data_IF_829881462167
#
_entry.id   IF_829881462167
#
_cell.length_a   1.000
_cell.length_b   1.000
_cell.length_c   1.000
_cell.angle_alpha   90.00
_cell.angle_beta   90.00
_cell.angle_gamma   90.00
#
_symmetry.space_group_name_H-M   'P 1'
#
loop_
_entity.id
_entity.type
_entity.pdbx_description
1 polymer ?
#
# COMPACT_ATOMS: atom_id res chain seq x y z
N UNK A 1 -16.48 -2.06 2.98
CA UNK A 1 -16.17 -0.57 3.13
C UNK A 1 -16.38 0.62 2.28
N UNK A 2 -17.00 0.21 1.22
CA UNK A 2 -18.39 1.35 0.83
C UNK A 2 -19.44 1.86 1.20
N UNK A 3 -20.27 1.01 1.90
CA UNK A 3 -21.11 1.20 3.08
C UNK A 3 -20.73 2.37 3.67
N UNK A 4 -19.80 1.84 4.37
CA UNK A 4 -19.10 2.79 5.89
C UNK A 4 -18.83 4.27 5.72
N UNK A 5 -17.99 4.36 4.46
CA UNK A 5 -17.93 5.56 3.35
C UNK A 5 -18.88 6.79 3.35
N UNK A 6 -20.24 5.88 2.55
CA UNK A 6 -21.37 6.59 2.25
C UNK A 6 -21.85 6.78 3.66
N UNK A 7 -22.16 6.43 4.65
CA UNK A 7 -22.66 6.92 5.98
C UNK A 7 -21.63 7.62 6.82
N UNK A 8 -20.29 7.75 6.42
CA UNK A 8 -19.52 9.11 7.30
C UNK A 8 -20.18 10.52 6.29
N UNK A 9 -20.07 10.07 4.79
CA UNK A 9 -21.12 11.65 4.04
C UNK A 9 -22.31 11.98 4.65
N UNK A 10 -23.21 10.98 4.84
CA UNK A 10 -24.20 11.13 5.77
C UNK A 10 -24.31 11.47 7.10
N UNK A 11 -23.00 11.48 7.79
CA UNK A 11 -23.02 11.59 9.64
C UNK A 11 -23.84 13.37 9.65
N UNK A 12 -24.65 13.09 10.89
CA UNK A 12 -24.85 15.00 11.33
C UNK A 12 -23.93 15.02 12.24
N UNK A 13 -23.77 16.91 11.92
CA UNK A 13 -22.50 17.42 12.74
C UNK A 13 -22.82 17.76 14.31
N UNK A 14 -21.32 18.02 14.42
CA UNK A 14 -21.62 18.03 16.31
C UNK A 14 -22.49 18.75 16.89
N UNK A 15 -23.07 19.58 15.90
CA UNK A 15 -24.35 20.41 16.42
C UNK A 15 -25.46 20.43 16.33
N UNK A 16 -25.48 19.62 15.62
CA UNK A 16 -27.13 18.58 15.62
C UNK A 16 -26.72 17.19 16.60
N UNK A 17 -25.93 16.26 17.42
CA UNK A 17 -25.88 15.34 17.79
C UNK A 17 -25.18 15.45 18.97
N UNK A 18 -23.71 16.28 19.21
CA UNK A 18 -23.41 16.51 20.41
C UNK A 18 -21.92 15.06 20.24
N UNK A 19 -21.90 14.57 21.13
CA UNK A 19 -20.85 14.15 21.08
C UNK A 19 -20.99 12.27 20.70
N UNK A 20 -22.27 11.97 20.01
CA UNK A 20 -22.69 11.20 19.25
C UNK A 20 -22.00 11.17 17.98
N UNK A 21 -21.45 12.54 17.53
CA UNK A 21 -21.15 12.78 15.69
C UNK A 21 -19.53 12.21 15.96
N UNK A 22 -18.54 12.43 16.80
CA UNK A 22 -17.27 11.70 16.92
C UNK A 22 -17.04 9.91 17.33
N UNK A 23 -18.21 10.07 17.77
CA UNK A 23 -18.53 8.21 18.27
C UNK A 23 -18.76 7.57 17.39
N UNK A 24 -19.65 8.22 16.48
CA UNK A 24 -20.18 7.49 15.33
C UNK A 24 -19.55 7.40 14.06
N UNK A 25 -18.46 8.43 14.07
CA UNK A 25 -17.63 9.03 12.82
C UNK A 25 -16.34 7.83 12.94
N UNK A 26 -16.09 7.46 14.32
CA UNK A 26 -14.78 6.55 15.06
C UNK A 26 -15.39 4.62 14.94
N UNK A 27 -16.81 4.73 15.05
CA UNK A 27 -17.13 3.28 15.00
C UNK A 27 -17.38 3.25 13.66
N UNK A 28 -17.54 4.24 12.56
CA UNK A 28 -17.54 3.86 11.04
C UNK A 28 -16.74 3.84 10.67
N UNK A 29 -15.50 4.57 11.20
CA UNK A 29 -13.65 4.29 10.79
C UNK A 29 -13.26 2.77 11.08
N UNK A 30 -13.73 2.40 12.27
CA UNK A 30 -13.18 0.99 12.97
C UNK A 30 -13.48 -0.11 11.88
N UNK A 31 -15.58 -0.05 10.94
CA UNK A 31 -15.77 -0.82 10.42
C UNK A 31 -14.94 -0.92 9.15
N UNK A 32 -14.96 0.63 8.52
CA UNK A 32 -13.87 0.64 7.08
C UNK A 32 -12.37 -0.18 7.33
N UNK A 33 -11.81 0.51 8.75
CA UNK A 33 -10.32 -0.73 8.79
C UNK A 33 -10.74 -2.01 8.46
N UNK A 34 -11.86 -2.86 9.46
CA UNK A 34 -12.16 -4.63 9.05
C UNK A 34 -11.95 -4.73 8.16
N UNK A 35 -12.89 -3.91 6.94
CA UNK A 35 -13.22 -3.84 5.55
C UNK A 35 -12.31 -4.20 5.27
N UNK A 36 -11.59 -3.02 5.13
CA UNK A 36 -9.91 -2.74 3.72
C UNK A 36 -8.71 -4.03 4.47
N UNK A 37 -8.70 -4.40 6.04
CA UNK A 37 -7.67 -5.17 6.16
C UNK A 37 -7.58 -6.51 5.05
N UNK A 38 -8.28 -6.93 4.95
CA UNK A 38 -8.52 -8.35 4.17
C UNK A 38 -8.55 -8.13 2.47
N UNK A 39 -9.11 -6.59 2.32
CA UNK A 39 -9.45 -6.41 0.66
C UNK A 39 -7.95 -6.41 -0.60
N UNK A 40 -6.84 -5.72 -0.36
CA UNK A 40 -5.10 -5.84 -0.34
C UNK A 40 -5.29 -7.35 -0.81
N UNK A 41 -4.60 -8.00 0.55
CA UNK A 41 -4.56 -9.41 0.53
C UNK A 41 -5.29 -10.35 -0.39
N UNK A 42 -6.75 -10.08 -0.17
CA UNK A 42 -7.49 -10.97 -1.36
C UNK A 42 -7.18 -11.02 -2.75
N UNK A 43 -7.47 -9.47 -3.23
CA UNK A 43 -6.91 -9.04 -4.58
C UNK A 43 -5.97 -9.98 -4.85
N UNK A 44 -5.25 -9.59 -3.72
CA UNK A 44 -3.73 -10.32 -4.82
C UNK A 44 -3.37 -10.97 -4.55
N UNK A 45 -4.12 -12.05 -3.98
CA UNK A 45 -4.16 -13.90 -4.07
C UNK A 45 -4.69 -14.15 -5.21
N UNK A 46 -6.15 -13.29 -5.88
CA UNK A 46 -6.87 -14.10 -6.94
C UNK A 46 -6.11 -13.72 -8.30
N UNK A 47 -5.28 -12.40 -7.58
CA UNK A 47 -4.55 -11.77 -8.93
C UNK A 47 -3.66 -12.75 -9.40
N UNK A 48 -2.96 -13.23 -8.30
CA UNK A 48 -1.53 -13.86 -8.43
C UNK A 48 -1.77 -14.99 -9.08
N UNK A 49 -3.37 -16.25 -8.63
CA UNK A 49 -3.63 -17.35 -8.74
C UNK A 49 -4.05 -17.31 -10.31
N UNK A 50 -4.43 -16.11 -11.11
CA UNK A 50 -4.89 -16.01 -12.08
C UNK A 50 -3.60 -15.54 -13.51
N UNK A 51 -2.50 -15.30 -12.43
CA UNK A 51 -1.45 -14.79 -13.82
C UNK A 51 -0.84 -15.64 -14.02
N UNK A 52 -0.71 -14.98 -15.49
CA UNK A 52 -0.31 -16.14 -16.69
C UNK A 52 1.61 -16.76 -16.07
N UNK A 53 1.68 -17.71 -16.44
CA UNK A 53 3.64 -18.48 -16.12
C UNK A 53 4.24 -16.91 -15.81
N UNK A 54 5.45 -16.61 -15.05
CA UNK A 54 6.14 -15.78 -15.76
C UNK A 54 5.83 -14.31 -15.36
N UNK A 55 4.38 -14.56 -15.09
CA UNK A 55 4.01 -12.50 -15.28
C UNK A 55 3.35 -12.13 -14.05
N UNK A 56 3.26 -13.17 -12.81
CA UNK A 56 2.81 -12.97 -11.55
C UNK A 56 2.79 -11.63 -10.69
N UNK A 57 4.24 -11.05 -10.77
CA UNK A 57 4.39 -10.05 -10.34
C UNK A 57 3.98 -8.41 -11.29
N UNK A 58 3.83 -8.58 -12.78
CA UNK A 58 3.36 -7.62 -13.42
C UNK A 58 1.68 -7.71 -12.99
N UNK A 59 1.17 -8.34 -12.70
CA UNK A 59 -0.32 -8.36 -12.61
C UNK A 59 -1.04 -8.47 -11.76
N UNK A 60 -0.18 -8.56 -10.62
CA UNK A 60 -0.25 -8.29 -9.09
C UNK A 60 0.32 -6.92 -8.96
N UNK A 61 0.96 -6.27 -9.76
CA UNK A 61 1.09 -4.85 -9.30
C UNK A 61 -0.34 -4.12 -9.44
N UNK A 62 -0.98 -4.33 -10.91
CA UNK A 62 -1.92 -3.61 -10.70
C UNK A 62 -2.63 -3.36 -9.78
N UNK A 63 -2.74 -4.40 -8.25
CA UNK A 63 -3.61 -3.95 -7.12
C UNK A 63 -3.64 -2.64 -6.57
N UNK A 64 -1.84 -1.99 -6.87
CA UNK A 64 -1.56 -1.00 -5.98
C UNK A 64 -1.45 0.19 -7.29
N UNK A 65 -1.17 -0.36 -8.49
CA UNK A 65 -2.03 1.04 -9.64
C UNK A 65 -2.91 1.51 -8.84
N UNK A 66 -4.47 0.23 -8.46
CA UNK A 66 -5.84 0.92 -8.37
C UNK A 66 -5.77 1.82 -7.49
N UNK A 67 -4.83 0.99 -6.48
CA UNK A 67 -4.62 2.10 -5.24
C UNK A 67 -4.17 3.61 -5.40
N UNK A 68 -3.41 4.07 -5.90
CA UNK A 68 -2.72 4.93 -6.24
C UNK A 68 -3.52 6.09 -7.21
N UNK A 69 -4.30 4.90 -8.11
CA UNK A 69 -5.20 6.04 -9.51
C UNK A 69 -6.55 6.50 -8.31
N UNK A 70 -6.62 5.81 -7.56
CA UNK A 70 -7.57 6.27 -7.02
C UNK A 70 -7.42 7.16 -5.74
N UNK A 71 -6.09 7.43 -5.64
CA UNK A 71 -6.05 8.69 -4.60
C UNK A 71 -6.17 9.97 -5.65
N UNK A 72 -5.54 9.50 -6.74
CA UNK A 72 -6.00 10.35 -7.92
C UNK A 72 -6.96 11.26 -8.18
N UNK A 73 -8.10 10.19 -8.24
CA UNK A 73 -9.56 10.51 -8.40
C UNK A 73 -9.96 11.14 -7.47
N UNK A 74 -9.45 10.65 -6.08
CA UNK A 74 -10.30 11.55 -5.00
C UNK A 74 -9.83 13.38 -4.61
N UNK A 75 -8.38 13.10 -5.02
CA UNK A 75 -8.37 14.55 -4.83
C UNK A 75 -8.21 15.43 -6.38
N UNK A 76 -8.82 14.32 -7.53
CA UNK A 76 -9.83 15.26 -8.43
C UNK A 76 -10.66 15.62 -7.91
N UNK A 77 -11.80 14.82 -7.37
CA UNK A 77 -12.74 15.24 -6.71
C UNK A 77 -12.68 16.43 -5.75
N UNK A 78 -11.78 16.26 -4.73
CA UNK A 78 -11.50 16.87 -3.81
C UNK A 78 -11.23 18.31 -4.09
N UNK A 79 -10.14 18.62 -4.84
CA UNK A 79 -9.11 19.82 -5.04
C UNK A 79 -10.11 21.10 -5.62
N UNK A 80 -11.30 20.62 -6.54
CA UNK A 80 -11.96 21.41 -7.41
C UNK A 80 -13.11 22.11 -6.18
N UNK A 81 -13.33 21.09 -5.29
CA UNK A 81 -14.68 21.24 -4.32
C UNK A 81 -13.81 22.25 -3.36
N UNK A 82 -12.68 21.97 -2.80
CA UNK A 82 -11.87 22.77 -1.61
C UNK A 82 -11.28 23.99 -1.97
N UNK A 83 -11.55 24.40 -3.85
CA UNK A 83 -10.88 25.47 -3.73
C UNK A 83 -11.91 26.87 -4.32
N UNK A 84 -12.35 25.87 -5.12
CA UNK A 84 -13.95 27.23 -5.54
C UNK A 84 -14.91 26.87 -4.90
N UNK A 85 -15.35 25.96 -4.05
CA UNK A 85 -16.40 26.36 -3.36
C UNK A 85 -16.32 27.51 -2.07
N UNK A 86 -17.31 28.59 -1.86
CA UNK A 86 -17.27 29.21 -0.29
C UNK A 86 -16.96 28.68 0.68
N UNK A 87 -16.26 28.58 1.27
CA UNK A 87 -16.00 28.37 2.80
C UNK A 87 -17.06 27.59 3.80
N UNK A 88 -18.30 28.92 4.07
CA UNK A 88 -19.31 28.38 4.48
C UNK A 88 -19.72 27.05 3.92
N UNK A 89 -20.33 27.24 2.58
CA UNK A 89 -20.67 25.70 2.24
C UNK A 89 -20.11 24.64 1.71
N UNK A 90 -19.43 25.17 1.67
CA UNK A 90 -17.34 23.84 1.92
C UNK A 90 -18.17 22.92 3.36
N UNK A 91 -17.54 23.90 4.16
CA UNK A 91 -18.21 23.27 5.94
C UNK A 91 -19.08 23.12 6.12
N UNK A 92 -20.51 23.51 5.69
CA UNK A 92 -21.88 23.29 6.00
C UNK A 92 -22.03 21.67 5.32
N UNK A 93 -21.96 22.11 3.86
CA UNK A 93 -21.78 20.60 3.29
C UNK A 93 -21.35 19.71 1.94
N UNK A 94 -20.36 20.49 1.67
CA UNK A 94 -19.16 20.66 0.39
C UNK A 94 -18.18 19.53 0.67
N UNK A 95 -18.24 19.00 1.67
CA UNK A 95 -17.05 17.56 2.03
C UNK A 95 -17.92 17.04 2.67
N UNK A 96 -18.79 16.49 2.00
CA UNK A 96 -20.02 15.18 2.27
C UNK A 96 -19.70 14.53 0.79
N UNK A 97 -19.59 15.59 -0.70
CA UNK A 97 -19.81 14.92 -1.82
C UNK A 97 -18.81 13.78 -1.95
N UNK A 98 -17.34 14.02 -1.49
CA UNK A 98 -16.34 12.98 -2.32
C UNK A 98 -16.86 11.73 -1.35
N UNK A 99 -17.57 11.83 -0.20
CA UNK A 99 -18.26 10.44 0.53
C UNK A 99 -19.16 9.95 -0.25
N UNK A 100 -20.07 10.78 -0.27
CA UNK A 100 -21.69 10.15 -0.93
C UNK A 100 -21.25 9.66 -2.62
N UNK A 101 -20.37 10.24 -3.59
CA UNK A 101 -19.91 9.89 -5.03
C UNK A 101 -19.02 8.67 -4.53
N UNK A 102 -18.72 8.11 -3.11
CA UNK A 102 -18.04 6.55 -3.29
C UNK A 102 -19.13 5.07 -3.41
N UNK A 103 -20.63 5.83 -3.33
CA UNK A 103 -21.56 5.18 -3.93
C UNK A 103 -21.49 4.77 -5.46
N UNK A 104 -21.38 5.41 -6.21
CA UNK A 104 -20.90 4.86 -7.63
C UNK A 104 -19.63 3.73 -7.61
N UNK A 105 -18.57 3.90 -7.00
CA UNK A 105 -17.99 3.12 -6.74
C UNK A 105 -18.03 1.78 -6.72
N UNK A 106 -19.19 2.16 -4.97
CA UNK A 106 -19.71 1.08 -4.53
C UNK A 106 -20.76 -0.27 -5.90
N UNK A 107 -21.19 0.09 -6.37
CA UNK A 107 -22.10 -0.26 -7.51
C UNK A 107 -21.08 -0.81 -8.62
N UNK A 108 -19.93 -0.14 -8.97
CA UNK A 108 -19.26 -0.74 -9.52
C UNK A 108 -18.26 -1.92 -9.01
N UNK A 109 -17.95 -1.69 -7.91
CA UNK A 109 -17.43 -2.52 -7.23
C UNK A 109 -18.11 -4.48 -7.22
N UNK A 110 -19.67 -3.48 -6.89
CA UNK A 110 -20.43 -5.11 -7.49
C UNK A 110 -20.91 -5.62 -7.94
N UNK A 111 -20.61 -5.01 -9.46
CA UNK A 111 -21.02 -5.41 -10.82
C UNK A 111 -19.49 -6.20 -11.14
N UNK A 112 -18.84 -6.08 -10.87
CA UNK A 112 -17.24 -6.50 -11.25
C UNK A 112 -17.37 -7.63 -10.37
N UNK A 113 -17.55 -7.81 -8.99
CA UNK A 113 -17.39 -9.26 -7.91
C UNK A 113 -18.11 -10.05 -8.38
N UNK A 114 -19.85 -9.58 -9.19
CA UNK A 114 -20.37 -10.53 -9.73
C UNK A 114 -19.96 -11.35 -10.60
N UNK A 115 -18.97 -10.39 -11.77
CA UNK A 115 -18.69 -11.55 -12.61
C UNK A 115 -17.43 -12.42 -12.54
N UNK A 116 -16.75 -12.33 -11.11
CA UNK A 116 -15.66 -12.79 -11.16
C UNK A 116 -16.00 -13.90 -10.29
N UNK A 117 -15.40 -15.09 -11.00
CA UNK A 117 -15.51 -16.34 -10.63
C UNK A 117 -14.41 -16.70 -9.34
N UNK A 118 -14.51 -17.65 -8.35
CA UNK A 118 -13.53 -18.13 -7.45
C UNK A 118 -12.53 -18.76 -8.14
N UNK A 119 -11.31 -18.62 -7.36
CA UNK A 119 -10.24 -18.76 -7.72
C UNK A 119 -10.14 -20.42 -7.89
N UNK A 120 -9.55 -20.95 -8.79
CA UNK A 120 -9.18 -22.60 -9.23
C UNK A 120 -8.76 -23.20 -8.43
N UNK A 121 -7.46 -22.43 -7.92
CA UNK A 121 -6.58 -22.87 -6.69
C UNK A 121 -7.27 -23.42 -5.41
N UNK A 122 -8.24 -22.45 -4.86
CA UNK A 122 -8.98 -22.35 -3.69
C UNK A 122 -9.87 -23.53 -3.82
N UNK A 123 -10.74 -23.37 -4.56
CA UNK A 123 -12.03 -24.17 -5.35
C UNK A 123 -11.16 -25.85 -5.25
N UNK A 124 -10.56 -26.05 -5.51
CA UNK A 124 -9.67 -27.69 -5.68
C UNK A 124 -9.77 -27.84 -4.23
N UNK A 125 -8.67 -27.07 -3.64
CA UNK A 125 -8.59 -27.56 -2.09
C UNK A 125 -9.89 -27.54 -1.34
N UNK A 126 -11.07 -26.50 -1.30
CA UNK A 126 -11.87 -26.21 -0.76
C UNK A 126 -13.02 -27.95 -0.71
N UNK A 127 -12.81 -27.92 -2.60
CA UNK A 127 -13.43 -29.70 -2.92
C UNK A 127 -13.10 -30.45 -2.25
N UNK A 128 -11.36 -30.88 -1.73
CA UNK A 128 -10.83 -31.40 -1.17
C UNK A 128 -11.00 -31.74 0.63
N UNK A 129 -11.44 -30.99 0.43
CA UNK A 129 -11.53 -30.79 2.26
C UNK A 129 -10.84 -30.37 2.79
N UNK A 130 -9.15 -30.19 1.88
CA UNK A 130 -8.24 -29.65 2.83
C UNK A 130 -8.14 -27.72 3.18
N UNK A 131 -9.51 -27.12 3.39
CA UNK A 131 -9.38 -25.92 4.02
C UNK A 131 -9.36 -26.01 5.22
N UNK A 132 -8.72 -25.57 6.03
CA UNK A 132 -8.47 -25.48 8.05
C UNK A 132 -9.54 -24.77 8.43
N UNK A 133 -10.35 -25.87 9.48
CA UNK A 133 -10.93 -24.81 10.01
C UNK A 133 -11.03 -23.12 11.11
N UNK A 134 -9.57 -23.58 11.13
CA UNK A 134 -8.78 -22.43 11.78
C UNK A 134 -7.76 -21.95 11.03
N UNK A 135 -7.80 -20.91 9.72
CA UNK A 135 -6.65 -20.82 8.65
C UNK A 135 -5.41 -20.45 9.56
N UNK A 136 -6.01 -18.89 10.32
CA UNK A 136 -5.33 -17.98 11.30
C UNK A 136 -4.02 -19.17 11.95
N UNK A 137 -4.68 -19.90 12.71
CA UNK A 137 -3.79 -20.85 14.04
C UNK A 137 -2.98 -21.54 13.24
N UNK A 138 -3.39 -22.23 11.92
CA UNK A 138 -2.01 -23.09 11.08
C UNK A 138 -1.31 -22.11 10.58
N UNK A 139 -1.68 -20.73 10.03
CA UNK A 139 -0.46 -20.18 9.51
C UNK A 139 0.76 -19.83 10.57
N UNK A 140 0.07 -19.58 11.92
CA UNK A 140 0.88 -19.37 12.80
C UNK A 140 1.72 -20.64 13.51
N UNK A 141 1.26 -21.23 13.24
CA UNK A 141 2.19 -23.07 13.53
C UNK A 141 3.09 -22.89 12.60
N UNK A 142 3.08 -23.06 10.80
CA UNK A 142 3.39 -23.32 10.58
C UNK A 142 4.54 -22.12 9.49
N UNK A 143 4.02 -21.08 9.37
CA UNK A 143 4.81 -20.17 9.02
C UNK A 143 4.98 -18.64 9.53
N UNK A 144 5.68 -18.98 11.17
CA UNK A 144 5.20 -17.65 11.73
C UNK A 144 6.49 -16.83 11.56
N UNK A 145 7.64 -17.47 10.92
CA UNK A 145 8.71 -16.53 10.67
C UNK A 145 8.87 -16.35 9.03
N UNK A 146 7.76 -16.31 8.43
CA UNK A 146 7.50 -15.86 7.34
C UNK A 146 6.18 -14.30 7.32
N UNK A 147 5.55 -15.15 8.02
CA UNK A 147 4.44 -13.78 8.80
C UNK A 147 5.34 -13.01 9.79
N UNK A 148 6.37 -12.76 10.20
CA UNK A 148 7.42 -11.80 11.06
C UNK A 148 8.18 -11.19 9.93
N UNK A 149 9.05 -11.55 8.88
CA UNK A 149 9.06 -11.13 7.87
C UNK A 149 7.93 -10.45 7.15
N UNK A 150 6.53 -10.45 6.72
CA UNK A 150 5.50 -9.53 5.98
C UNK A 150 5.60 -8.31 7.27
N UNK A 151 5.62 -8.80 8.67
CA UNK A 151 5.34 -7.79 9.44
C UNK A 151 6.18 -6.69 9.15
N UNK A 152 7.30 -6.97 9.06
CA UNK A 152 9.24 -6.03 9.42
C UNK A 152 8.99 -5.43 7.79
N UNK A 153 8.75 -6.55 6.88
CA UNK A 153 9.11 -5.59 5.33
C UNK A 153 7.52 -4.66 5.30
N UNK A 154 6.66 -4.64 5.98
CA UNK A 154 5.23 -3.70 5.76
C UNK A 154 5.70 -2.49 6.74
N UNK A 155 6.30 -2.64 7.53
CA UNK A 155 7.01 -1.55 8.13
C UNK A 155 7.83 -0.35 7.22
N UNK A 156 7.51 -0.21 5.53
CA UNK A 156 7.91 0.13 4.57
C UNK A 156 6.88 1.42 4.53
N UNK A 157 5.90 0.90 4.57
CA UNK A 157 4.66 1.95 5.16
C UNK A 157 4.99 3.44 5.77
N UNK A 158 5.90 3.13 6.41
CA UNK A 158 6.38 4.57 6.64
C UNK A 158 7.01 5.80 6.14
N UNK A 159 7.17 5.10 4.14
CA UNK A 159 7.38 6.09 3.35
C UNK A 159 6.67 6.94 2.98
N UNK A 160 5.24 6.68 2.86
CA UNK A 160 3.74 7.26 2.85
C UNK A 160 3.39 8.40 3.55
N UNK A 161 3.79 7.53 5.02
CA UNK A 161 3.53 8.36 6.42
C UNK A 161 4.54 9.70 6.52
N UNK A 162 5.75 9.40 5.96
CA UNK A 162 7.16 10.91 5.91
C UNK A 162 6.13 11.40 4.93
N UNK A 163 5.65 10.93 3.43
CA UNK A 163 5.60 12.16 2.69
C UNK A 163 4.24 12.33 2.75
N UNK A 164 2.92 11.88 3.55
CA UNK A 164 1.67 12.37 3.17
C UNK A 164 0.97 13.22 4.70
N UNK A 165 1.66 12.21 5.46
CA UNK A 165 0.75 12.56 7.14
C UNK A 165 2.20 13.63 7.71
N UNK A 166 3.98 13.06 8.12
CA UNK A 166 4.48 13.65 8.64
C UNK A 166 4.92 14.91 7.58
N UNK A 167 5.28 14.88 6.49
CA UNK A 167 5.71 15.87 5.83
C UNK A 167 4.46 16.93 5.98
N UNK A 168 3.24 16.90 5.66
CA UNK A 168 2.27 17.62 5.25
C UNK A 168 2.29 18.65 6.44
N UNK A 169 2.26 17.70 8.34
CA UNK A 169 2.55 18.23 9.36
C UNK A 169 3.66 19.40 9.93
N UNK A 170 4.81 19.25 8.94
CA UNK A 170 5.62 20.09 8.80
C UNK A 170 5.65 21.04 8.34
N UNK A 171 5.61 20.76 6.62
CA UNK A 171 5.60 21.83 5.65
C UNK A 171 4.08 23.14 6.16
N UNK A 172 3.05 22.58 6.71
CA UNK A 172 2.01 23.03 6.39
C UNK A 172 1.60 24.18 7.60
N UNK A 173 1.89 23.31 8.70
CA UNK A 173 1.83 23.84 10.36
C UNK A 173 2.26 24.83 10.86
N UNK A 174 2.16 25.78 10.99
CA UNK A 174 2.68 27.29 11.58
C UNK A 174 3.39 26.67 12.76
N UNK A 175 3.44 26.08 13.57
CA UNK A 175 4.14 25.49 14.92
C UNK A 175 5.63 25.28 14.18
N UNK A 176 5.51 24.59 12.84
CA UNK A 176 7.37 24.52 12.22
C UNK A 176 8.08 25.26 11.59
N UNK A 177 7.39 26.51 10.85
CA UNK A 177 7.48 27.83 11.12
C UNK A 177 8.07 27.49 9.43
N UNK A 178 7.62 26.53 8.79
CA UNK A 178 7.67 26.71 7.38
C UNK A 178 6.78 27.27 6.61
N UNK A 179 5.45 27.04 6.69
CA UNK A 179 4.60 27.81 5.85
C UNK A 179 4.30 27.49 4.31
N UNK A 180 4.37 26.07 4.31
CA UNK A 180 3.61 26.22 2.64
C UNK A 180 2.39 26.22 2.92
N UNK A 181 1.59 26.39 1.67
CA UNK A 181 0.27 27.29 1.55
C UNK A 181 -0.25 25.33 1.08
N UNK A 182 -1.47 25.45 1.93
CA UNK A 182 -1.89 23.84 2.35
C UNK A 182 -2.57 23.28 0.62
N UNK A 183 -2.41 24.60 -0.15
CA UNK A 183 -2.98 24.21 -1.76
C UNK A 183 -1.67 23.90 -2.58
N UNK A 184 -0.57 24.04 -2.09
CA UNK A 184 0.70 23.81 -3.08
C UNK A 184 1.00 22.54 -2.30
N UNK A 185 1.20 22.09 -1.07
CA UNK A 185 1.21 20.78 -0.85
C UNK A 185 0.24 19.58 -1.04
N UNK A 186 -0.82 19.88 -1.34
CA UNK A 186 -1.42 18.87 -2.11
C UNK A 186 -0.83 18.49 -3.61
N UNK A 187 -0.28 19.35 -4.48
CA UNK A 187 0.49 18.77 -5.47
C UNK A 187 1.68 17.86 -4.95
N UNK A 188 2.01 17.87 -4.11
CA UNK A 188 3.36 16.90 -3.58
C UNK A 188 2.95 15.28 -4.02
N UNK A 189 1.84 14.90 -3.44
CA UNK A 189 1.41 13.38 -3.20
C UNK A 189 0.62 13.14 -4.70
N UNK A 190 0.17 14.13 -4.90
CA UNK A 190 -0.31 14.18 -6.03
C UNK A 190 0.44 13.69 -7.33
N UNK A 191 0.98 14.59 -7.56
CA UNK A 191 2.28 14.47 -9.17
C UNK A 191 3.10 12.76 -8.34
N UNK A 192 3.61 12.68 -7.32
CA UNK A 192 4.19 11.35 -7.03
C UNK A 192 3.36 10.00 -7.31
N UNK A 193 1.91 10.82 -7.00
CA UNK A 193 0.91 9.48 -7.73
C UNK A 193 0.96 8.88 -8.77
N UNK A 194 0.61 9.87 -9.48
CA UNK A 194 0.82 10.15 -10.98
C UNK A 194 2.39 9.42 -11.31
N UNK A 195 3.28 9.50 -11.13
CA UNK A 195 4.54 8.96 -11.74
C UNK A 195 4.64 7.18 -11.06
N UNK A 196 3.87 7.58 -9.85
CA UNK A 196 3.46 5.45 -9.44
C UNK A 196 3.09 4.99 -10.43
N UNK A 197 1.40 5.58 -10.83
CA UNK A 197 0.82 4.87 -11.51
C UNK A 197 1.58 4.38 -12.77
N UNK A 198 2.81 4.79 -13.21
CA UNK A 198 3.24 4.62 -14.73
C UNK A 198 4.49 4.27 -14.45
N UNK A 199 5.11 3.88 -13.16
CA UNK A 199 5.99 3.24 -13.03
C UNK A 199 5.37 1.53 -12.22
N UNK A 200 4.42 1.93 -11.58
CA UNK A 200 4.26 0.18 -10.73
C UNK A 200 3.94 -0.82 -11.25
N UNK A 201 3.36 -0.99 -12.87
CA UNK A 201 3.51 -2.76 -13.66
C UNK A 201 4.76 -2.24 -14.68
N UNK A 202 6.26 -1.42 -14.47
CA UNK A 202 7.20 -1.61 -14.83
C UNK A 202 8.18 -2.39 -14.17
N UNK A 203 7.86 -2.05 -12.69
CA UNK A 203 8.74 -2.60 -11.90
C UNK A 203 7.82 -3.98 -11.33
N UNK A 204 6.83 -4.23 -11.39
CA UNK A 204 6.28 -4.95 -11.57
C UNK A 204 6.54 -6.36 -12.31
N UNK A 205 6.97 -6.11 -13.76
CA UNK A 205 7.16 -7.41 -14.83
C UNK A 205 8.89 -7.35 -14.76
N UNK A 206 9.78 -6.16 -13.80
CA UNK A 206 11.20 -6.33 -13.84
C UNK A 206 11.19 -7.10 -12.72
N UNK A 207 9.99 -7.66 -11.62
CA UNK A 207 10.36 -8.57 -10.38
C UNK A 207 10.13 -9.82 -11.16
N UNK A 208 9.79 -10.06 -12.12
CA UNK A 208 9.66 -11.37 -12.56
C UNK A 208 10.55 -11.61 -13.66
N UNK A 209 11.22 -10.73 -13.62
CA UNK A 209 12.45 -10.85 -14.65
C UNK A 209 13.73 -11.23 -13.44
N UNK A 210 13.83 -10.62 -12.60
CA UNK A 210 15.32 -10.12 -11.27
C UNK A 210 14.87 -11.06 -10.08
N UNK A 211 14.08 -11.50 -9.95
CA UNK A 211 13.42 -11.70 -8.36
C UNK A 211 12.61 -10.56 -7.65
N UNK A 212 11.71 -10.96 -6.37
CA UNK A 212 11.13 -9.91 -5.90
C UNK A 212 11.98 -9.14 -5.26
N UNK A 213 12.90 -9.85 -4.34
CA UNK A 213 13.96 -9.61 -3.67
C UNK A 213 14.85 -8.22 -3.99
N UNK A 214 15.72 -8.33 -4.97
CA UNK A 214 15.92 -6.87 -5.53
C UNK A 214 15.04 -5.37 -5.23
N UNK A 215 14.41 -5.94 -6.58
CA UNK A 215 13.61 -4.13 -6.29
C UNK A 215 13.12 -3.65 -5.01
N UNK A 216 12.37 -4.80 -4.22
CA UNK A 216 12.54 -4.56 -2.65
C UNK A 216 13.32 -3.62 -1.74
N UNK A 217 14.66 -4.30 -1.92
CA UNK A 217 15.93 -4.05 -1.22
C UNK A 217 16.20 -2.15 -1.83
N UNK A 218 15.85 -2.23 -2.89
CA UNK A 218 16.63 -1.20 -4.06
C UNK A 218 15.73 0.46 -3.35
N UNK A 219 14.10 -0.14 -3.63
CA UNK A 219 13.03 0.39 -3.09
C UNK A 219 13.07 1.40 -1.81
N UNK A 220 13.10 -0.11 -0.79
CA UNK A 220 13.56 0.32 0.63
C UNK A 220 14.61 1.59 1.16
N UNK A 221 15.77 1.03 0.94
CA UNK A 221 16.89 1.89 0.91
C UNK A 221 17.40 3.03 0.33
N UNK A 222 17.11 2.83 -0.96
CA UNK A 222 16.76 4.52 -1.77
C UNK A 222 15.27 5.40 -1.24
N UNK A 223 14.52 4.82 -0.97
CA UNK A 223 13.64 5.53 -0.63
C UNK A 223 13.66 5.90 0.79
N UNK A 224 14.14 5.19 1.43
CA UNK A 224 14.57 5.82 3.29
C UNK A 224 15.47 7.11 3.22
N UNK A 225 17.00 7.00 2.31
CA UNK A 225 18.01 8.02 2.11
C UNK A 225 16.88 8.96 1.56
N UNK A 226 16.12 9.27 0.61
CA UNK A 226 15.54 9.96 -0.26
C UNK A 226 14.63 10.98 0.73
N UNK A 227 14.30 10.44 1.87
CA UNK A 227 13.46 11.34 2.82
C UNK A 227 14.49 12.01 3.34
N UNK A 228 15.39 11.72 3.79
CA UNK A 228 16.27 13.13 3.88
C UNK A 228 15.89 14.33 3.09
N UNK A 229 16.19 14.45 2.32
CA UNK A 229 16.45 14.98 0.82
C UNK A 229 15.36 15.69 0.70
N UNK A 230 14.02 15.07 0.88
CA UNK A 230 12.74 15.16 0.84
C UNK A 230 12.34 16.51 1.92
N UNK A 231 12.91 15.59 3.67
CA UNK A 231 12.32 16.57 4.48
C UNK A 231 13.36 18.16 4.66
N UNK A 232 14.37 17.85 3.74
CA UNK A 232 15.54 18.81 3.80
C UNK A 232 14.92 20.05 3.21
N UNK A 233 14.32 19.54 2.01
CA UNK A 233 13.80 20.64 1.02
C UNK A 233 12.98 21.31 1.23
N UNK A 234 11.69 20.64 2.73
CA UNK A 234 10.72 21.05 3.03
C UNK A 234 11.40 22.06 4.25
N UNK A 235 12.69 21.59 4.64
CA UNK A 235 12.95 22.85 5.61
C UNK A 235 13.57 24.41 5.24
N UNK A 236 14.23 23.96 4.27
CA UNK A 236 14.68 25.27 3.42
C UNK A 236 14.05 25.81 2.30
N UNK A 237 12.36 25.48 2.76
CA UNK A 237 11.41 26.34 1.95
C UNK A 237 11.35 25.90 0.50
N UNK A 238 12.11 25.01 -0.03
CA UNK A 238 12.41 25.03 -1.68
C UNK A 238 11.56 23.83 -2.30
N UNK A 239 9.68 24.40 -2.65
CA UNK A 239 8.80 24.07 -3.27
C UNK A 239 9.25 22.85 -4.16
N UNK A 240 9.66 23.49 -5.38
CA UNK A 240 10.59 22.80 -6.46
C UNK A 240 11.25 21.73 -5.73
N UNK A 241 12.15 21.91 -5.30
CA UNK A 241 13.10 20.80 -4.97
C UNK A 241 12.61 19.62 -3.94
N UNK A 242 11.53 20.24 -2.75
CA UNK A 242 10.75 19.20 -2.48
C UNK A 242 9.29 18.37 -2.87
N UNK A 243 9.25 18.89 -4.24
CA UNK A 243 8.37 18.39 -5.04
C UNK A 243 8.98 17.24 -5.82
N UNK A 244 10.21 17.65 -6.35
CA UNK A 244 10.91 16.70 -6.96
C UNK A 244 11.34 15.79 -6.33
N UNK A 245 12.50 15.87 -5.15
CA UNK A 245 12.02 14.43 -4.69
C UNK A 245 11.13 14.03 -3.75
N UNK A 246 10.22 14.17 -3.75
CA UNK A 246 8.85 13.54 -3.64
C UNK A 246 8.65 12.92 -4.84
N UNK A 247 8.73 13.30 -6.01
CA UNK A 247 8.42 12.42 -7.56
C UNK A 247 9.26 11.25 -7.15
N UNK A 248 10.30 11.10 -6.98
CA UNK A 248 11.91 10.41 -6.95
C UNK A 248 12.03 9.34 -5.88
N UNK A 249 10.64 9.53 -4.66
CA UNK A 249 11.11 9.19 -3.45
C UNK A 249 9.93 8.00 -3.16
N UNK A 250 8.67 8.79 -3.53
CA UNK A 250 7.94 8.50 -3.35
C UNK A 250 7.23 7.77 -5.27
N UNK A 251 7.17 8.37 -6.16
CA UNK A 251 6.51 8.27 -7.08
C UNK A 251 7.53 6.93 -7.94
N UNK A 252 9.07 7.03 -7.65
CA UNK A 252 9.69 5.96 -8.36
C UNK A 252 10.72 5.26 -7.51
N UNK A 253 11.15 5.68 -6.52
CA UNK A 253 11.54 4.11 -5.43
C UNK A 253 11.33 3.55 -4.87
N UNK A 254 10.29 3.94 -4.52
CA UNK A 254 9.12 3.38 -3.28
C UNK A 254 8.81 2.61 -3.98
N UNK A 255 8.10 2.50 -5.43
CA UNK A 255 7.59 1.61 -5.82
C UNK A 255 8.22 0.57 -6.39
N UNK A 256 9.65 0.37 -5.96
CA UNK A 256 10.58 -0.68 -5.72
C UNK A 256 10.12 -1.79 -5.27
N UNK A 257 9.37 -1.40 -4.17
CA UNK A 257 9.07 -2.05 -2.50
C UNK A 257 6.93 -2.49 -3.30
N UNK A 258 6.97 -1.50 -3.38
CA UNK A 258 5.05 -1.09 -3.54
C UNK A 258 4.41 -1.84 -4.61
N UNK A 259 5.31 -1.85 -5.66
CA UNK A 259 4.31 -2.90 -6.76
C UNK A 259 4.96 -4.15 -6.78
N UNK A 260 6.09 -4.63 -5.66
CA UNK A 260 6.46 -6.00 -5.87
C UNK A 260 5.44 -6.71 -4.56
N UNK A 261 5.58 -6.10 -3.37
CA UNK A 261 4.72 -6.75 -2.27
C UNK A 261 3.34 -7.48 -2.61
N UNK A 262 2.46 -7.07 -3.44
CA UNK A 262 1.03 -8.20 -3.72
C UNK A 262 1.14 -9.17 -4.51
N UNK A 263 2.71 -9.21 -4.83
CA UNK A 263 2.67 -10.58 -5.50
C UNK A 263 4.10 -11.77 -4.49
N UNK A 264 4.84 -11.07 -3.83
CA UNK A 264 5.92 -11.53 -3.07
C UNK A 264 5.09 -11.88 -2.02
N UNK A 265 4.17 -10.91 -0.85
CA UNK A 265 3.68 -11.25 0.41
C UNK A 265 3.21 -12.77 0.14
N UNK A 266 1.88 -13.13 -0.55
CA UNK A 266 1.54 -14.19 -0.95
C UNK A 266 2.18 -15.23 -1.42
N UNK A 267 2.94 -15.22 -2.30
CA UNK A 267 4.26 -16.07 -2.47
C UNK A 267 4.82 -16.99 -1.56
N UNK A 268 4.46 -16.46 -0.08
CA UNK A 268 5.53 -16.88 0.89
C UNK A 268 4.32 -17.99 1.48
N UNK A 269 3.22 -17.53 1.26
CA UNK A 269 2.32 -18.36 2.02
C UNK A 269 1.21 -19.80 1.09
N UNK A 270 0.73 -20.69 1.60
CA UNK A 270 0.40 -21.54 1.11
C UNK A 270 -1.18 -21.28 1.16
N UNK A 271 -1.75 -21.91 -0.28
CA UNK A 271 -2.80 -21.23 -0.79
C UNK A 271 -3.61 -21.71 0.31
N UNK A 272 -4.25 -22.23 0.83
CA UNK A 272 -5.14 -22.35 1.98
C UNK A 272 -5.46 -21.76 3.47
N UNK A 273 -4.31 -20.80 3.80
CA UNK A 273 -3.84 -19.95 4.86
C UNK A 273 -3.81 -18.56 3.77
N UNK A 274 -2.95 -18.03 2.82
CA UNK A 274 -2.40 -17.32 2.39
C UNK A 274 -2.88 -15.74 2.52
N UNK A 275 -4.66 -15.94 2.33
CA UNK A 275 -4.75 -14.70 2.65
C UNK A 275 -5.19 -13.92 3.63
N UNK A 276 -4.91 -15.38 4.88
CA UNK A 276 -5.21 -14.58 6.13
C UNK A 276 -4.08 -14.71 7.10
N UNK A 277 -2.62 -15.12 6.60
CA UNK A 277 -1.47 -14.73 6.70
C UNK A 277 -1.27 -13.50 6.25
N UNK A 278 -1.15 -12.87 5.38
CA UNK A 278 -1.12 -11.83 4.44
C UNK A 278 -1.52 -10.91 5.25
N UNK A 279 -2.98 -10.71 5.27
CA UNK A 279 -3.67 -10.04 5.82
C UNK A 279 -3.27 -9.70 7.21
N UNK A 280 -2.92 -10.61 8.68
CA UNK A 280 -3.02 -10.04 10.10
C UNK A 280 -1.44 -9.78 9.29
N UNK A 281 -0.32 -10.55 9.02
CA UNK A 281 1.21 -9.94 9.23
C UNK A 281 1.00 -8.16 8.24
N UNK A 282 0.86 -8.35 7.20
CA UNK A 282 0.57 -6.97 6.80
C UNK A 282 0.43 -5.51 7.22
N UNK A 283 -1.02 -6.06 8.15
CA UNK A 283 -1.63 -5.33 8.64
C UNK A 283 -1.36 -4.89 10.26
N UNK A 284 -0.43 -6.01 10.84
CA UNK A 284 0.88 -5.70 12.47
C UNK A 284 1.44 -4.79 11.83
N UNK A 285 1.87 -4.94 10.60
CA UNK A 285 3.30 -4.05 10.52
C UNK A 285 2.53 -2.28 9.67
N UNK A 286 1.61 -2.20 9.39
CA UNK A 286 1.00 -0.83 8.73
C UNK A 286 0.73 -0.35 9.84
N UNK A 287 0.13 -1.11 11.14
CA UNK A 287 -0.57 -0.42 12.51
C UNK A 287 0.28 -0.32 13.29
N UNK A 288 1.74 -0.82 13.54
CA UNK A 288 3.14 -0.25 13.95
C UNK A 288 3.55 1.41 13.23
N UNK A 289 3.42 1.64 12.22
CA UNK A 289 3.87 2.34 11.12
C UNK A 289 2.45 4.06 11.74
N UNK A 290 1.42 3.39 12.14
CA UNK A 290 0.29 4.47 11.60
C UNK A 290 0.67 4.71 13.01
N UNK A 291 1.80 4.34 14.46
CA UNK A 291 2.25 5.22 15.15
C UNK A 291 3.40 6.32 15.12
N UNK A 292 4.10 5.98 13.83
CA UNK A 292 5.09 7.08 13.98
C UNK A 292 4.75 8.63 13.33
N UNK A 293 3.62 8.92 13.41
CA UNK A 293 3.44 10.23 13.27
C UNK A 293 3.04 10.55 14.45
N UNK A 294 2.99 10.06 15.55
CA UNK A 294 2.90 10.17 17.10
C UNK A 294 4.17 10.17 17.94
N UNK A 295 5.07 9.43 17.41
CA UNK A 295 6.64 9.11 17.49
C UNK A 295 7.26 10.52 16.96
N UNK A 296 7.32 10.92 15.48
CA UNK A 296 7.58 12.06 15.05
C UNK A 296 7.52 13.24 15.61
N UNK A 297 6.29 13.42 16.07
CA UNK A 297 6.32 14.48 17.02
C UNK A 297 6.39 14.77 18.72
N UNK A 298 6.71 13.76 19.10
CA UNK A 298 7.84 13.83 20.21
C UNK A 298 8.97 14.05 20.29
N UNK A 299 9.71 13.28 19.05
CA UNK A 299 11.47 12.99 19.14
C UNK A 299 11.52 14.75 18.55
N UNK A 300 10.94 15.29 17.51
CA UNK A 300 11.02 16.40 17.03
C UNK A 300 10.29 17.24 16.60
N UNK A 301 9.18 18.23 17.97
CA UNK A 301 9.01 18.38 18.24
C UNK A 301 9.15 19.88 17.36
N UNK A 302 7.92 20.94 17.29
CA UNK A 302 7.92 22.16 16.74
C UNK A 302 8.68 22.71 17.86
N UNK A 303 9.97 23.69 16.66
CA UNK A 303 11.07 24.14 17.22
C UNK A 303 12.27 23.95 17.51
N UNK A 304 12.45 22.33 17.35
CA UNK A 304 13.77 21.73 16.98
C UNK A 304 14.76 22.06 15.73
N UNK A 305 15.78 22.38 15.71
CA UNK A 305 16.20 22.46 14.99
C UNK A 305 16.62 21.33 13.40
N UNK A 306 17.03 20.04 14.27
CA UNK A 306 17.04 18.97 13.24
C UNK A 306 15.47 18.55 12.84
N UNK A 307 14.96 18.59 12.90
CA UNK A 307 13.57 17.79 12.46
C UNK A 307 13.75 17.19 11.27
N UNK A 308 14.21 17.72 10.26
CA UNK A 308 14.61 17.09 9.19
C UNK A 308 15.57 15.65 9.36
N UNK A 309 16.15 15.87 9.75
CA UNK A 309 17.37 15.06 9.78
C UNK A 309 16.92 13.45 11.01
N UNK A 310 16.16 14.03 11.88
CA UNK A 310 15.83 13.05 12.88
C UNK A 310 14.97 12.14 12.85
N UNK A 311 13.64 12.65 11.66
CA UNK A 311 12.80 12.25 11.44
C UNK A 311 13.48 11.13 10.00
N UNK A 312 14.50 11.73 9.02
CA UNK A 312 14.80 10.98 8.06
C UNK A 312 15.38 9.91 8.78
N UNK A 313 16.36 10.07 9.93
CA UNK A 313 17.12 9.08 10.26
C UNK A 313 16.23 7.80 11.24
N UNK A 314 15.27 8.31 11.55
CA UNK A 314 14.26 6.94 12.10
C UNK A 314 13.68 6.29 10.63
N UNK A 315 13.31 7.09 9.67
CA UNK A 315 12.87 6.49 8.55
C UNK A 315 13.59 6.04 8.07
N UNK A 316 14.59 6.11 7.53
CA UNK A 316 16.01 5.52 6.90
C UNK A 316 16.27 4.08 7.94
N UNK A 317 16.36 4.04 9.09
CA UNK A 317 16.19 2.91 10.13
C UNK A 317 14.83 1.74 9.88
N UNK A 318 14.05 2.52 9.88
CA UNK A 318 13.01 1.26 9.76
C UNK A 318 12.99 0.78 7.91
N UNK A 319 13.02 1.35 7.15
CA UNK A 319 13.45 1.33 6.06
C UNK A 319 14.47 0.00 5.89
N UNK A 320 15.57 0.28 6.41
CA UNK A 320 16.88 -0.66 6.29
C UNK A 320 16.07 -2.39 7.32
N UNK A 321 15.72 -2.04 8.34
CA UNK A 321 14.84 -3.25 8.78
C UNK A 321 13.88 -3.92 7.85
N UNK A 322 13.14 -2.98 6.74
CA UNK A 322 12.10 -3.86 5.91
C UNK A 322 13.43 -4.06 4.98
N UNK A 323 14.18 -3.98 4.94
CA UNK A 323 15.33 -4.13 3.44
C UNK A 323 16.14 -5.46 3.64
N UNK A 324 16.30 -5.78 5.00
CA UNK A 324 16.98 -6.68 6.21
C UNK A 324 15.94 -7.96 5.72
N UNK A 325 14.82 -7.60 6.44
CA UNK A 325 13.18 -8.10 5.90
C UNK A 325 13.33 -8.94 4.69
N UNK A 326 13.00 -8.30 3.95
CA UNK A 326 13.41 -8.65 2.20
C UNK A 326 14.24 -9.21 1.89
N UNK A 327 15.77 -9.35 2.70
CA UNK A 327 16.93 -10.04 2.58
C UNK A 327 16.56 -11.35 2.88
N UNK A 328 16.47 -11.42 3.93
CA UNK A 328 16.52 -12.90 4.63
C UNK A 328 15.06 -14.05 4.40
N UNK A 329 13.88 -13.48 3.20
CA UNK A 329 12.89 -13.68 2.89
C UNK A 329 13.58 -14.64 1.57
N UNK A 330 12.73 -15.60 1.54
CA UNK A 330 13.36 -16.93 0.26
C UNK A 330 12.89 -16.09 -0.92
N UNK A 331 13.94 -16.23 -2.22
CA UNK A 331 13.16 -15.77 -3.64
C UNK A 331 12.14 -16.34 -4.29
N UNK A 332 10.89 -16.34 -4.73
CA UNK A 332 10.11 -17.08 -5.04
C UNK A 332 9.20 -16.79 -6.87
N UNK A 333 9.86 -15.93 -7.04
CA UNK A 333 9.81 -15.51 -8.78
C UNK A 333 9.50 -16.89 -9.65
N UNK A 334 10.46 -17.73 -9.10
CA UNK A 334 10.60 -19.17 -10.08
C UNK A 334 10.36 -20.52 -9.66
N UNK A 335 8.91 -19.95 -8.32
CA UNK A 335 8.87 -21.36 -7.87
C UNK A 335 7.19 -21.13 -8.68
N UNK A 336 7.05 -22.89 -8.83
CA UNK A 336 5.75 -23.33 -9.45
C UNK A 336 4.77 -22.55 -8.72
N UNK A 337 3.62 -22.51 -9.11
CA UNK A 337 2.54 -22.03 -8.20
C UNK A 337 1.80 -22.95 -7.46
N UNK A 338 2.04 -24.05 -7.99
CA UNK A 338 1.26 -25.16 -6.88
C UNK A 338 2.29 -25.64 -5.77
N UNK A 339 3.56 -24.88 -5.65
CA UNK A 339 4.75 -24.96 -4.31
C UNK A 339 4.56 -24.05 -3.85
N UNK A 340 4.02 -22.84 -4.00
CA UNK A 340 4.26 -21.62 -3.42
C UNK A 340 4.01 -22.07 -1.75
N UNK A 341 4.49 -21.13 -1.12
CA UNK A 341 4.54 -21.62 0.27
C UNK A 341 4.86 -22.42 0.41
N UNK A 342 6.06 -23.12 0.06
CA UNK A 342 6.76 -24.48 0.67
C UNK A 342 8.28 -24.40 0.95
N UNK A 343 8.65 -24.40 2.15
CA UNK A 343 9.98 -23.96 1.98
C UNK A 343 10.92 -24.56 1.65
N UNK A 344 10.27 -26.08 1.23
CA UNK A 344 11.74 -26.38 0.46
C UNK A 344 11.62 -26.90 -0.73
N UNK A 345 10.63 -25.86 -1.40
CA UNK A 345 10.24 -25.82 -3.28
C UNK A 345 11.12 -25.75 -3.95
N UNK A 346 12.00 -26.16 -4.63
CA UNK A 346 12.94 -26.35 -5.81
C UNK A 346 12.88 -25.32 -6.84
N UNK A 347 13.37 -23.98 -6.85
CA UNK A 347 13.51 -22.54 -7.84
C UNK A 347 12.90 -23.58 -9.06
N UNK A 348 12.45 -23.48 -10.49
CA UNK A 348 12.60 -23.37 -11.64
C UNK A 348 13.46 -23.23 -12.41
N UNK A 349 14.83 -24.08 -12.91
CA UNK A 349 16.20 -23.36 -13.79
C UNK A 349 15.63 -22.14 -14.45
N UNK A 350 16.83 -21.10 -14.46
CA UNK A 350 16.28 -20.14 -14.89
C UNK A 350 15.90 -19.86 -16.78
N UNK A 351 16.82 -20.86 -17.55
CA UNK A 351 16.42 -20.86 -18.54
C UNK A 351 15.19 -21.59 -19.01
N UNK A 352 15.10 -21.79 -18.02
CA UNK A 352 13.15 -23.31 -18.45
C UNK A 352 12.66 -22.33 -18.17
N UNK A 353 12.70 -21.15 -16.80
CA UNK A 353 11.87 -20.52 -16.79
C UNK A 353 11.52 -18.76 -17.47
N UNK A 354 12.97 -18.64 -18.10
CA UNK A 354 12.93 -17.58 -19.32
C UNK A 354 12.18 -18.03 -20.48
N UNK A 355 12.71 -19.72 -20.95
CA UNK A 355 11.63 -19.54 -21.96
C UNK A 355 10.04 -20.27 -21.86
N UNK A 356 9.88 -20.60 -20.81
CA UNK A 356 8.55 -20.55 -20.35
C UNK A 356 7.62 -19.52 -20.26
N UNK A 357 8.06 -18.44 -19.92
CA UNK A 357 7.77 -16.88 -19.65
C UNK A 357 7.58 -16.34 -21.30
N UNK A 358 8.85 -16.70 -21.61
CA UNK A 358 8.73 -15.97 -23.31
C UNK A 358 7.71 -16.74 -24.53
N UNK A 359 6.96 -17.92 -24.32
CA UNK A 359 6.21 -18.79 -24.90
C UNK A 359 5.38 -18.38 -23.73
N UNK A 360 4.54 -18.05 -22.88
CA UNK A 360 3.28 -17.17 -22.15
C UNK A 360 3.14 -15.81 -23.00
N UNK A 361 4.15 -14.97 -23.58
CA UNK A 361 3.99 -13.78 -24.18
C UNK A 361 3.19 -14.09 -25.81
N UNK A 362 3.46 -15.48 -25.95
CA UNK A 362 3.10 -15.38 -27.69
C UNK A 362 1.54 -16.32 -27.32
N UNK A 363 0.77 -16.25 -26.53
CA UNK A 363 -0.41 -17.01 -26.21
C UNK A 363 -0.13 -18.74 -26.32
N UNK A 364 1.02 -19.31 -26.67
CA UNK A 364 1.16 -20.34 -26.36
C UNK A 364 0.46 -21.31 -24.76
N UNK A 365 -0.23 -21.98 -24.55
CA UNK A 365 -0.27 -22.71 -23.34
C UNK A 365 1.18 -23.53 -23.29
N UNK A 366 1.61 -23.17 -21.78
CA UNK A 366 2.45 -23.96 -21.73
C UNK A 366 2.28 -25.45 -21.31
N UNK A 367 3.53 -26.22 -22.37
CA UNK A 367 3.59 -27.58 -22.06
C UNK A 367 3.65 -28.16 -20.90
#
# INVERSE_FOLDING_TARGET
>A
MGCSTVLVGLLPTYQHIGIWAPVLLVALRLLQGFAVAGEISGASSMVLEHAPFGRRGFFASFTLQGVQTGQILAAAVFLPIATYMPKEDFNAWGWRIPFLLSFLVLIVAYLIRREVEESPAFARESAQGAVPKAPVMQAFKTSWADMLRVVLMALMNTIPVVATIFGAAFAVQPAYGIGFKPEVYLWIPVLGNIAAVLVIPLVGNLSDKIGRRPPMIVGALGSGLLAFGYLYAISIKNVPMAIALSILMWGIVYQGYNAVFPSFYPELFQTRYRVSAMAIAQNIGTMVTALLPALFAVVAPPGSSDVWFTVGAIAFAVTMISAIAAFSARETYRVAANDLGNPNAAPIEKQDYDRKRAASFAGAAPA
#
